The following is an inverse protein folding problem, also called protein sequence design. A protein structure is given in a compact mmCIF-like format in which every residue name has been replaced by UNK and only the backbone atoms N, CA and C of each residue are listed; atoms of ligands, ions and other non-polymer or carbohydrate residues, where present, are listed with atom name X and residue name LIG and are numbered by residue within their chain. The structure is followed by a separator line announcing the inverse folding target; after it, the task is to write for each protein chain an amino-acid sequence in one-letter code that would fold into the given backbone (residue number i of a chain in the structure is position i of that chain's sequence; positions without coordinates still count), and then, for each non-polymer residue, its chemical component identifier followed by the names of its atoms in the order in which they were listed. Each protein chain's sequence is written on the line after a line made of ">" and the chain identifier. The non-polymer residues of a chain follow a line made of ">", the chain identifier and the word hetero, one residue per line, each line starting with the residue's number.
data_IF_501231179437
#
_entry.id   IF_501231179437
#
_cell.length_a   1.000
_cell.length_b   1.000
_cell.length_c   1.000
_cell.angle_alpha   90.00
_cell.angle_beta   90.00
_cell.angle_gamma   90.00
#
_symmetry.space_group_name_H-M   'P 1'
#
loop_
_entity.id
_entity.type
_entity.pdbx_description
1 polymer ?
#
# COMPACT_ATOMS: atom_id res chain seq x y z
N UNK A 1 -4.72 18.39 32.94
CA UNK A 1 -5.97 17.09 32.86
C UNK A 1 -6.55 17.06 31.87
N UNK A 2 -6.29 16.80 30.49
CA UNK A 2 -7.34 16.52 29.64
C UNK A 2 -7.22 14.70 28.30
N UNK A 3 -7.95 14.25 28.51
CA UNK A 3 -8.89 13.15 28.40
C UNK A 3 -7.97 12.67 27.08
N UNK A 4 -7.13 11.65 27.71
CA UNK A 4 -6.74 10.74 26.79
C UNK A 4 -8.32 9.54 26.15
N UNK A 5 -8.85 10.30 25.17
CA UNK A 5 -10.23 9.08 24.66
C UNK A 5 -9.45 7.89 24.01
N UNK A 6 -9.33 6.61 24.20
CA UNK A 6 -8.92 5.44 23.62
C UNK A 6 -9.99 5.48 22.58
N UNK A 7 -9.26 5.52 21.15
CA UNK A 7 -9.97 5.01 20.09
C UNK A 7 -9.78 3.40 20.19
N UNK A 8 -10.92 2.98 20.50
CA UNK A 8 -11.14 1.42 20.39
C UNK A 8 -11.49 1.50 18.93
N UNK A 9 -10.69 0.79 18.34
CA UNK A 9 -10.93 -0.06 17.14
C UNK A 9 -12.68 -0.79 17.03
N UNK A 10 -13.49 -0.46 16.37
CA UNK A 10 -14.63 -0.80 16.50
C UNK A 10 -14.66 -2.29 15.43
N UNK A 11 -14.06 -3.64 16.53
CA UNK A 11 -14.42 -4.54 15.64
C UNK A 11 -15.86 -4.93 14.59
N UNK A 12 -15.70 -4.56 13.20
CA UNK A 12 -17.40 -4.65 13.03
C UNK A 12 -18.09 -6.31 13.05
N UNK A 13 -18.82 -6.12 14.09
CA UNK A 13 -19.63 -7.05 14.04
C UNK A 13 -20.78 -7.65 13.03
N UNK A 14 -20.56 -7.41 11.99
CA UNK A 14 -21.37 -7.60 10.66
C UNK A 14 -20.74 -9.21 9.86
N UNK A 15 -21.32 -9.85 9.58
CA UNK A 15 -21.16 -11.09 8.98
C UNK A 15 -20.88 -10.28 7.62
N UNK A 16 -19.75 -10.57 7.01
CA UNK A 16 -18.56 -10.00 6.20
C UNK A 16 -19.61 -11.13 5.06
N UNK A 17 -20.28 -10.57 3.89
CA UNK A 17 -20.79 -11.83 2.83
C UNK A 17 -20.26 -11.64 2.13
N UNK A 18 -19.37 -10.31 1.42
CA UNK A 18 -18.53 -10.59 0.31
C UNK A 18 -17.54 -10.85 0.21
N UNK A 19 -16.20 -10.25 -0.72
CA UNK A 19 -14.80 -10.74 -0.49
C UNK A 19 -14.24 -9.46 0.13
N UNK A 20 -13.55 -10.30 0.83
CA UNK A 20 -12.46 -9.19 1.70
C UNK A 20 -11.24 -8.81 0.74
N UNK A 21 -10.86 -7.88 0.04
CA UNK A 21 -10.20 -7.17 -0.78
C UNK A 21 -8.74 -6.41 -0.14
N UNK A 22 -7.48 -7.30 -0.16
CA UNK A 22 -6.31 -6.80 0.20
C UNK A 22 -5.67 -5.72 -0.40
N UNK A 23 -5.05 -4.64 -0.40
CA UNK A 23 -4.59 -3.24 -1.38
C UNK A 23 -2.86 -3.07 -0.78
N UNK A 24 -2.02 -3.03 -1.55
CA UNK A 24 -1.04 -1.91 -1.41
C UNK A 24 -1.58 -0.60 -1.47
N UNK A 25 -0.31 0.03 -0.64
CA UNK A 25 -0.89 1.40 -0.82
C UNK A 25 -0.05 2.19 -1.92
N UNK A 26 1.39 2.53 -1.59
CA UNK A 26 2.06 3.20 -2.43
C UNK A 26 2.01 2.75 -3.98
N UNK A 27 1.60 3.74 -5.30
CA UNK A 27 1.39 3.29 -6.39
C UNK A 27 0.23 2.26 -7.28
N UNK A 28 -0.11 2.23 -5.63
CA UNK A 28 -1.80 1.11 -5.87
C UNK A 28 -2.71 1.86 -5.41
N UNK A 29 -2.87 2.52 -4.53
CA UNK A 29 -4.41 3.02 -3.98
C UNK A 29 -3.52 5.03 -4.15
N UNK A 30 -2.14 5.17 -4.23
CA UNK A 30 -2.24 6.30 -3.76
C UNK A 30 -0.97 6.62 -4.89
N UNK A 31 -0.54 8.01 -5.34
CA UNK A 31 0.72 8.40 -6.31
C UNK A 31 1.59 9.18 -5.06
N UNK A 32 2.39 8.33 -4.22
CA UNK A 32 3.20 9.12 -3.47
C UNK A 32 4.48 9.63 -3.87
N UNK A 33 4.90 9.38 -5.22
CA UNK A 33 5.68 10.08 -5.72
C UNK A 33 6.47 11.15 -5.24
N UNK A 34 5.51 12.32 -5.40
CA UNK A 34 5.75 13.90 -5.25
C UNK A 34 6.00 13.78 -3.80
N UNK A 35 5.64 13.39 -2.57
CA UNK A 35 5.83 13.41 -1.02
C UNK A 35 7.01 12.55 -0.73
N UNK A 36 7.16 11.34 -1.21
CA UNK A 36 7.91 10.78 -0.86
C UNK A 36 9.66 11.58 -1.40
N UNK A 37 9.67 11.76 -3.14
CA UNK A 37 10.60 13.04 -3.07
C UNK A 37 11.44 14.12 -2.47
N UNK A 38 9.81 14.50 -2.10
CA UNK A 38 10.44 15.53 -0.83
C UNK A 38 10.87 15.89 -0.04
N UNK A 39 10.33 14.68 0.82
CA UNK A 39 10.84 14.24 2.12
C UNK A 39 12.50 13.60 1.58
N UNK A 40 12.71 13.10 1.11
CA UNK A 40 14.42 12.45 0.68
C UNK A 40 15.42 13.84 0.39
N UNK A 41 14.58 14.37 -0.37
CA UNK A 41 15.20 15.82 -0.56
C UNK A 41 15.53 17.12 0.22
N UNK A 42 14.25 16.96 1.35
CA UNK A 42 14.48 17.48 2.93
C UNK A 42 15.24 16.48 3.94
N UNK A 43 15.86 15.60 3.70
CA UNK A 43 16.74 14.74 4.96
C UNK A 43 17.79 14.62 3.89
N UNK A 44 18.36 14.59 2.47
CA UNK A 44 19.53 15.06 2.15
C UNK A 44 20.23 16.17 2.55
N UNK A 45 19.46 17.68 1.88
CA UNK A 45 19.49 18.69 2.85
C UNK A 45 19.76 18.96 4.33
N UNK A 46 19.14 18.45 5.82
CA UNK A 46 19.35 18.32 6.42
C UNK A 46 20.68 17.57 7.29
N UNK A 47 21.03 16.29 5.97
CA UNK A 47 22.37 15.63 6.62
C UNK A 47 23.51 15.87 6.06
N UNK A 48 23.67 17.11 5.09
CA UNK A 48 24.24 16.90 4.10
C UNK A 48 24.81 15.70 3.28
N UNK A 49 23.91 14.65 3.31
CA UNK A 49 23.53 13.43 2.38
C UNK A 49 23.82 13.69 0.77
N UNK A 50 24.01 12.83 0.14
CA UNK A 50 24.11 12.85 -1.33
C UNK A 50 22.97 11.86 -1.56
N UNK A 51 21.86 12.27 -2.35
CA UNK A 51 20.77 11.80 -1.90
C UNK A 51 20.14 12.19 -3.34
N UNK A 52 20.13 10.92 -4.62
CA UNK A 52 19.47 11.18 -5.69
C UNK A 52 17.92 10.79 -5.42
N UNK A 53 17.02 11.75 -5.30
CA UNK A 53 15.24 12.01 -4.73
C UNK A 53 14.60 11.17 -6.07
N UNK A 54 15.38 11.49 -7.08
CA UNK A 54 14.27 11.07 -8.24
C UNK A 54 14.46 9.83 -8.17
N UNK A 55 15.48 9.38 -8.04
CA UNK A 55 16.32 8.28 -8.47
C UNK A 55 15.37 7.23 -7.14
N UNK A 56 15.33 7.52 -6.13
CA UNK A 56 14.70 6.89 -5.15
C UNK A 56 12.88 6.35 -5.39
N UNK A 57 12.35 7.14 -6.26
CA UNK A 57 11.16 7.31 -6.62
C UNK A 57 10.77 6.32 -7.63
N UNK A 58 11.86 5.99 -8.46
CA UNK A 58 11.43 4.58 -9.34
C UNK A 58 11.74 3.56 -8.71
N UNK A 59 12.11 3.49 -7.56
CA UNK A 59 12.42 2.26 -6.76
C UNK A 59 11.57 1.11 -5.77
N UNK A 60 10.46 2.50 -6.04
CA UNK A 60 9.36 2.38 -4.83
C UNK A 60 8.73 0.46 -4.95
N UNK A 61 8.35 0.19 -2.97
CA UNK A 61 7.91 -1.26 -3.12
C UNK A 61 8.96 -1.82 -1.92
N UNK A 62 10.20 -2.08 -2.13
CA UNK A 62 10.61 -2.12 -0.77
C UNK A 62 10.51 -1.44 0.76
N UNK A 63 11.10 -1.91 1.72
CA UNK A 63 11.21 -1.66 2.62
C UNK A 63 12.38 0.07 2.49
N UNK A 64 11.78 0.86 3.46
CA UNK A 64 12.52 2.34 3.68
C UNK A 64 13.86 1.69 4.34
N UNK A 65 14.52 0.91 4.95
CA UNK A 65 15.68 0.60 5.03
C UNK A 65 16.45 -0.21 4.47
N UNK A 66 15.58 -0.52 3.53
CA UNK A 66 16.47 -1.07 2.11
C UNK A 66 17.37 0.04 1.30
N UNK A 67 15.99 0.77 0.74
CA UNK A 67 16.46 2.00 0.39
C UNK A 67 17.49 3.19 1.02
N UNK A 68 17.36 3.19 2.63
CA UNK A 68 18.14 3.62 3.32
C UNK A 68 19.66 3.30 2.92
N UNK A 69 20.01 1.79 2.61
CA UNK A 69 21.22 0.83 2.41
C UNK A 69 21.99 1.92 1.15
N UNK A 70 21.13 2.46 0.29
CA UNK A 70 21.82 2.47 -0.66
C UNK A 70 22.67 4.42 -0.33
N UNK A 71 21.78 4.96 0.44
CA UNK A 71 22.66 6.26 0.75
C UNK A 71 23.57 6.44 2.05
N UNK A 72 23.27 5.59 3.08
CA UNK A 72 24.03 5.76 4.28
C UNK A 72 24.64 4.09 4.59
N UNK A 73 25.83 4.51 5.98
CA UNK A 73 26.22 3.06 6.01
C UNK A 73 25.19 2.66 6.94
N UNK A 74 25.27 0.94 7.22
CA UNK A 74 24.91 0.59 8.06
C UNK A 74 24.54 0.73 9.44
N UNK A 75 25.72 1.52 10.28
CA UNK A 75 24.79 1.83 11.46
C UNK A 75 24.18 3.30 11.57
N UNK A 76 24.23 4.19 11.02
CA UNK A 76 23.72 4.99 10.50
C UNK A 76 21.75 4.76 10.18
N UNK A 77 21.43 3.74 9.51
CA UNK A 77 20.36 3.17 8.77
C UNK A 77 19.11 3.46 9.55
N UNK A 78 19.11 3.10 11.04
CA UNK A 78 18.19 3.34 12.31
C UNK A 78 17.69 4.39 12.07
N UNK A 79 18.98 5.60 12.35
CA UNK A 79 18.72 7.05 13.22
C UNK A 79 17.94 7.61 11.81
N UNK A 80 18.23 7.22 10.47
CA UNK A 80 18.27 8.01 9.97
C UNK A 80 16.73 7.72 8.85
N UNK A 81 16.11 6.22 9.02
CA UNK A 81 14.65 5.89 9.18
C UNK A 81 14.00 6.33 10.00
N UNK A 82 14.39 7.01 11.12
CA UNK A 82 13.30 7.49 12.13
C UNK A 82 13.65 9.08 11.93
N UNK A 83 14.26 9.42 11.59
CA UNK A 83 14.59 10.85 11.33
C UNK A 83 13.25 10.84 9.74
N UNK A 84 13.71 10.44 8.97
CA UNK A 84 12.70 10.13 7.57
C UNK A 84 11.41 9.98 7.96
N UNK A 85 10.58 9.61 9.17
CA UNK A 85 9.51 9.16 9.36
C UNK A 85 8.87 10.15 10.36
N UNK A 86 9.97 10.59 10.84
CA UNK A 86 9.67 12.25 11.74
C UNK A 86 9.53 13.07 10.57
N UNK A 87 9.91 13.59 9.44
CA UNK A 87 9.85 14.87 8.84
C UNK A 87 9.00 14.06 7.59
N UNK A 88 8.22 13.03 7.29
CA UNK A 88 7.59 12.66 6.34
C UNK A 88 5.98 13.44 6.33
N UNK A 89 5.57 13.42 7.67
CA UNK A 89 4.06 14.06 7.88
C UNK A 89 4.41 15.23 6.97
N UNK A 90 5.18 16.17 7.35
CA UNK A 90 5.68 17.67 6.78
C UNK A 90 5.47 17.70 5.52
N UNK A 91 6.31 16.51 4.69
CA UNK A 91 6.42 17.05 3.30
C UNK A 91 6.22 16.06 2.01
N UNK A 92 5.29 14.53 3.07
CA UNK A 92 4.86 14.09 2.06
C UNK A 92 3.28 14.04 1.97
N UNK A 93 2.79 14.37 2.80
CA UNK A 93 0.90 14.26 2.75
C UNK A 93 0.31 15.40 1.55
N UNK A 94 0.92 16.52 1.54
CA UNK A 94 -0.25 17.24 1.14
C UNK A 94 0.37 17.17 -0.77
N UNK A 95 1.49 16.37 -0.88
CA UNK A 95 1.96 16.22 -2.41
C UNK A 95 1.65 14.73 -2.84
N UNK A 96 0.85 14.21 -2.10
CA UNK A 96 0.69 12.84 -2.89
C UNK A 96 -0.88 13.06 -3.08
N UNK A 97 -1.02 12.40 -4.68
CA UNK A 97 -2.98 12.16 -4.89
C UNK A 97 -3.06 10.47 -5.15
N UNK A 98 -4.59 10.27 -5.13
CA UNK A 98 -5.52 9.69 -5.43
C UNK A 98 -4.70 8.65 -6.87
N UNK A 99 -4.59 7.61 -6.76
CA UNK A 99 -4.40 6.88 -8.08
C UNK A 99 -6.10 6.76 -8.85
N UNK A 100 -6.00 6.93 -10.26
CA UNK A 100 -7.18 6.60 -10.94
C UNK A 100 -8.35 5.42 -10.82
N UNK A 101 -9.30 5.60 -9.60
CA UNK A 101 -9.93 4.54 -10.05
C UNK A 101 -10.43 4.33 -8.60
N UNK A 102 -9.35 4.78 -8.11
CA UNK A 102 -9.18 4.49 -6.04
C UNK A 102 -10.34 4.80 -5.31
N UNK A 103 -11.24 5.46 -5.41
CA UNK A 103 -12.85 5.58 -4.60
C UNK A 103 -13.80 4.48 -5.46
N UNK A 104 -13.99 4.39 -6.73
CA UNK A 104 -14.75 3.74 -7.12
C UNK A 104 -14.43 1.97 -7.12
N UNK A 105 -13.09 2.09 -6.91
CA UNK A 105 -12.18 0.61 -6.53
C UNK A 105 -13.18 0.26 -4.91
N UNK A 106 -12.70 0.96 -4.10
CA UNK A 106 -13.20 0.73 -2.55
C UNK A 106 -14.64 0.94 -2.53
N UNK A 107 -15.36 1.42 -2.97
CA UNK A 107 -16.84 1.54 -3.35
C UNK A 107 -17.31 0.93 -4.13
N UNK A 108 -17.02 -0.61 -4.89
CA UNK A 108 -17.25 -1.07 -5.36
C UNK A 108 -16.83 -2.43 -4.51
N UNK A 109 -15.90 -2.56 -3.83
CA UNK A 109 -15.79 -3.59 -2.44
C UNK A 109 -17.04 -3.41 -1.51
N UNK A 110 -17.24 -2.48 -0.87
CA UNK A 110 -18.27 -1.89 -0.05
C UNK A 110 -19.26 -2.47 -0.95
N UNK A 111 -19.94 -2.18 -1.97
CA UNK A 111 -21.54 -2.34 -2.80
C UNK A 111 -21.52 -3.84 -2.43
N UNK A 112 -19.93 -4.76 -2.97
CA UNK A 112 -20.16 -6.29 -2.99
C UNK A 112 -20.61 -6.86 -1.69
N UNK A 113 -20.78 -6.13 -0.59
CA UNK A 113 -20.82 -6.86 1.19
C UNK A 113 -19.42 -7.38 1.40
N UNK A 114 -18.65 -6.57 0.85
CA UNK A 114 -16.99 -6.96 0.98
C UNK A 114 -16.52 -5.97 2.23
N UNK A 115 -14.80 -6.20 1.92
CA UNK A 115 -14.11 -5.17 2.83
C UNK A 115 -12.94 -4.75 2.21
N UNK A 116 -12.53 -3.51 2.32
CA UNK A 116 -11.14 -3.07 1.95
C UNK A 116 -10.10 -2.97 2.89
N UNK A 117 -9.08 -4.02 3.01
CA UNK A 117 -7.75 -3.94 4.05
C UNK A 117 -6.52 -3.60 3.04
N UNK A 118 -5.77 -2.64 3.73
CA UNK A 118 -4.34 -2.04 3.80
C UNK A 118 -3.65 -3.05 4.00
N UNK A 119 -2.74 -3.28 3.48
CA UNK A 119 -1.29 -4.40 3.75
C UNK A 119 -0.54 -3.87 3.02
N UNK A 120 0.57 -2.75 3.64
CA UNK A 120 1.76 -1.90 2.98
C UNK A 120 3.39 -2.13 3.08
N UNK A 121 4.22 -1.69 2.88
CA UNK A 121 5.82 -1.58 3.40
C UNK A 121 5.69 -0.79 3.98
N UNK A 122 4.69 0.29 3.82
CA UNK A 122 4.49 1.85 4.11
C UNK A 122 4.58 1.37 5.73
N UNK A 123 5.37 2.69 6.79
CA UNK A 123 4.80 2.89 8.13
C UNK A 123 3.53 3.35 8.84
N UNK A 124 3.19 2.06 8.94
CA UNK A 124 1.59 2.13 9.24
C UNK A 124 0.97 3.73 9.62
N UNK A 125 1.00 4.33 10.50
CA UNK A 125 1.21 5.99 10.80
C UNK A 125 1.18 6.90 9.27
N UNK A 126 2.26 6.35 8.91
CA UNK A 126 2.24 7.61 7.95
C UNK A 126 0.94 6.51 6.74
N UNK A 127 1.05 5.48 6.38
CA UNK A 127 -0.26 4.85 5.29
C UNK A 127 -1.54 5.80 6.00
N UNK A 128 -2.14 5.65 7.28
CA UNK A 128 -2.99 6.22 7.74
C UNK A 128 -3.18 7.84 7.60
N UNK A 129 -2.07 8.50 7.89
CA UNK A 129 -2.48 9.87 7.54
C UNK A 129 -2.65 10.01 6.08
N UNK A 130 -1.94 9.19 4.92
CA UNK A 130 -2.46 9.33 3.41
C UNK A 130 -3.92 9.17 3.56
N UNK A 131 -4.55 7.89 3.89
CA UNK A 131 -5.62 7.36 3.52
C UNK A 131 -6.65 8.42 4.24
N UNK A 132 -6.50 9.12 5.27
CA UNK A 132 -7.57 10.25 5.89
C UNK A 132 -7.53 11.61 5.36
N UNK A 133 -6.34 12.13 4.62
CA UNK A 133 -5.74 12.82 3.56
C UNK A 133 -6.85 13.01 2.19
N UNK A 134 -6.71 11.96 1.87
CA UNK A 134 -7.39 12.11 0.70
C UNK A 134 -8.84 10.98 0.82
N UNK A 135 -9.55 10.72 1.77
CA UNK A 135 -10.58 10.41 1.97
C UNK A 135 -10.56 8.97 1.36
N UNK A 136 -9.72 8.05 1.66
CA UNK A 136 -9.96 6.45 1.19
C UNK A 136 -10.08 5.78 2.52
N UNK A 137 -11.63 4.95 2.42
CA UNK A 137 -12.39 4.53 3.38
C UNK A 137 -11.85 2.73 2.94
N UNK A 138 -10.34 3.02 3.85
CA UNK A 138 -10.48 1.42 3.98
C UNK A 138 -10.73 0.88 5.52
N UNK A 139 -10.94 -0.59 5.67
CA UNK A 139 -11.59 -1.06 6.75
C UNK A 139 -10.30 -1.38 7.78
N UNK A 140 -9.63 -1.86 7.20
CA UNK A 140 -8.12 -2.10 8.35
C UNK A 140 -6.62 -1.36 7.68
N UNK A 141 -5.90 -0.77 8.17
CA UNK A 141 -4.20 -0.61 7.60
C UNK A 141 -3.30 -1.68 8.37
N UNK A 142 -2.79 -2.41 7.56
CA UNK A 142 -1.64 -2.46 8.33
C UNK A 142 -0.47 -2.16 7.54
N UNK A 143 0.70 -2.09 8.05
CA UNK A 143 2.20 -1.47 7.59
C UNK A 143 2.63 -2.07 7.80
N UNK A 144 4.41 -1.94 7.50
CA UNK A 144 5.60 -2.20 8.01
C UNK A 144 5.51 -3.47 7.18
N UNK A 145 4.80 -4.19 6.70
CA UNK A 145 5.31 -5.48 5.62
C UNK A 145 5.52 -5.51 4.62
N UNK A 146 6.57 -6.44 3.98
CA UNK A 146 6.74 -6.47 3.10
C UNK A 146 6.75 -7.77 2.26
N UNK A 147 6.62 -8.05 0.79
CA UNK A 147 6.47 -9.60 0.07
C UNK A 147 5.46 -10.46 1.05
N UNK A 148 6.24 -11.36 1.05
CA UNK A 148 5.84 -12.83 1.49
C UNK A 148 5.18 -12.44 3.08
N UNK A 149 6.17 -11.61 3.54
CA UNK A 149 5.37 -11.13 5.28
C UNK A 149 3.90 -10.52 5.24
N UNK A 150 3.46 -10.21 4.29
CA UNK A 150 2.49 -9.16 3.67
C UNK A 150 1.07 -10.63 3.96
N UNK A 151 1.51 -12.04 3.79
CA UNK A 151 0.82 -13.40 3.70
C UNK A 151 0.37 -13.59 5.05
N UNK A 152 0.69 -12.83 5.80
CA UNK A 152 0.19 -13.66 7.28
C UNK A 152 -0.95 -12.46 7.52
N UNK A 153 -0.80 -11.36 7.76
CA UNK A 153 -1.81 -10.20 7.73
C UNK A 153 -2.95 -10.51 6.64
N UNK A 154 -2.82 -10.57 5.50
CA UNK A 154 -3.83 -11.12 4.38
C UNK A 154 -4.67 -12.12 5.36
N UNK A 155 -4.32 -13.27 5.26
CA UNK A 155 -4.80 -14.47 6.51
C UNK A 155 -5.49 -13.98 7.59
N UNK A 156 -5.14 -13.38 8.02
CA UNK A 156 -5.79 -13.19 9.61
C UNK A 156 -7.05 -12.11 8.73
N UNK A 157 -7.34 -11.48 7.78
CA UNK A 157 -7.90 -10.74 7.78
C UNK A 157 -8.69 -11.30 6.66
N UNK A 158 -8.56 -12.33 6.29
CA UNK A 158 -9.89 -13.48 5.80
C UNK A 158 -9.05 -12.75 4.35
N UNK A 159 -8.68 -12.15 3.56
CA UNK A 159 -8.53 -11.83 2.28
C UNK A 159 -8.55 -12.69 1.40
N UNK A 160 -9.23 -12.96 -0.04
CA UNK A 160 -9.39 -13.55 -1.03
C UNK A 160 -8.73 -12.73 -2.06
N UNK A 161 -8.60 -12.08 -2.12
CA UNK A 161 -7.99 -11.12 -3.05
C UNK A 161 -6.98 -10.25 -2.51
N UNK A 162 -5.16 -10.17 -3.36
CA UNK A 162 -4.93 -8.83 -2.90
C UNK A 162 -4.41 -8.65 -4.38
N UNK A 163 -4.79 -7.23 -4.48
CA UNK A 163 -4.01 -5.73 -5.37
C UNK A 163 -2.53 -5.20 -5.04
N UNK A 164 -1.78 -5.07 -5.84
CA UNK A 164 -0.41 -4.53 -5.56
C UNK A 164 0.37 -3.80 -7.14
N UNK A 165 1.33 -3.70 -7.06
CA UNK A 165 1.76 -2.46 -8.53
C UNK A 165 3.10 -3.58 -8.39
N UNK A 166 3.44 -4.06 -7.43
CA UNK A 166 5.15 -5.00 -7.57
C UNK A 166 4.94 -6.19 -7.61
N UNK A 167 6.06 -7.00 -8.03
CA UNK A 167 6.23 -8.46 -7.85
C UNK A 167 6.46 -8.86 -6.13
N UNK A 168 6.71 -7.97 -5.28
CA UNK A 168 6.51 -8.70 -3.94
C UNK A 168 4.66 -8.27 -3.20
N UNK A 169 3.97 -8.11 -4.21
CA UNK A 169 2.93 -8.21 -3.86
C UNK A 169 1.99 -9.36 -3.93
N UNK A 170 2.88 -9.85 -5.26
CA UNK A 170 2.42 -11.34 -5.90
C UNK A 170 3.32 -12.17 -4.97
N UNK A 171 4.22 -11.97 -4.49
CA UNK A 171 4.61 -13.33 -3.48
C UNK A 171 3.72 -12.78 -1.85
N UNK A 172 3.17 -11.98 -1.68
CA UNK A 172 2.58 -11.76 -0.73
C UNK A 172 1.10 -12.34 -0.91
N UNK A 173 0.67 -12.48 -1.82
CA UNK A 173 -0.78 -12.77 -2.27
C UNK A 173 -0.95 -14.36 -2.39
N UNK A 174 0.52 -15.28 -3.03
CA UNK A 174 0.65 -16.30 -3.14
C UNK A 174 0.40 -17.01 -1.76
N UNK A 175 1.95 -15.99 -0.66
CA UNK A 175 2.00 -16.73 0.50
C UNK A 175 0.56 -16.92 1.40
N UNK A 176 -0.73 -15.86 0.99
CA UNK A 176 -1.88 -15.62 1.68
C UNK A 176 -2.54 -16.69 1.23
N UNK A 177 -2.58 -17.62 0.02
CA UNK A 177 -3.73 -18.43 -1.42
C UNK A 177 -4.62 -16.96 -1.68
N UNK A 178 -4.29 -15.74 -1.59
CA UNK A 178 -5.34 -15.27 -1.98
C UNK A 178 -4.69 -14.94 -3.15
N UNK A 179 -6.06 -14.88 -4.36
CA UNK A 179 -6.19 -14.22 -6.14
C UNK A 179 -4.79 -12.65 -5.90
N UNK A 180 -3.62 -13.08 -6.92
CA UNK A 180 -3.32 -11.58 -7.06
C UNK A 180 -3.70 -10.90 -8.41
N UNK A 181 -4.50 -9.61 -8.17
CA UNK A 181 -4.57 -8.78 -8.98
C UNK A 181 -3.33 -7.58 -9.21
N UNK A 182 -2.86 -8.25 -10.22
CA UNK A 182 -1.56 -6.56 -9.90
C UNK A 182 -1.97 -5.49 -10.92
N UNK A 183 -1.77 -4.05 -10.63
CA UNK A 183 -1.99 -2.92 -11.65
C UNK A 183 -0.67 -2.38 -12.24
N UNK A 184 -0.59 -2.15 -13.50
CA UNK A 184 0.67 -1.59 -13.71
C UNK A 184 1.14 -0.56 -13.66
N UNK A 185 0.73 0.27 -12.34
CA UNK A 185 1.02 1.84 -12.19
C UNK A 185 2.27 1.77 -11.25
N UNK A 186 3.05 0.80 -10.96
CA UNK A 186 4.23 1.18 -10.32
C UNK A 186 4.98 0.72 -10.91
N UNK A 187 6.56 0.47 -10.12
CA UNK A 187 7.88 -0.14 -11.32
C UNK A 187 8.05 -1.20 -11.98
N UNK A 188 6.68 -1.97 -11.49
CA UNK A 188 6.72 -3.54 -12.56
C UNK A 188 6.40 -3.45 -13.75
N UNK A 189 6.64 -3.74 -14.25
CA UNK A 189 5.45 -3.74 -16.06
C UNK A 189 4.80 -5.06 -16.42
N UNK A 190 4.24 -5.63 -16.94
CA UNK A 190 3.23 -6.19 -17.37
C UNK A 190 4.05 -7.98 -17.38
N UNK A 191 5.00 -7.69 -17.72
CA UNK A 191 5.57 -8.76 -18.28
C UNK A 191 6.21 -9.38 -16.95
N UNK A 192 6.79 -8.72 -16.35
CA UNK A 192 7.72 -8.99 -14.52
C UNK A 192 6.52 -9.61 -14.06
N UNK A 193 5.40 -8.55 -13.73
CA UNK A 193 3.82 -9.20 -12.67
C UNK A 193 3.86 -10.57 -13.17
N UNK A 194 3.15 -10.96 -14.71
CA UNK A 194 3.09 -11.89 -15.15
C UNK A 194 4.44 -12.79 -14.66
N UNK A 195 5.64 -12.69 -14.58
CA UNK A 195 6.48 -13.77 -14.48
C UNK A 195 6.59 -14.00 -13.03
N UNK A 196 6.44 -13.04 -12.27
CA UNK A 196 6.09 -13.57 -10.73
C UNK A 196 4.97 -14.14 -10.65
N UNK A 197 4.02 -14.31 -11.50
CA UNK A 197 2.97 -15.37 -11.34
C UNK A 197 1.47 -14.60 -10.98
N UNK A 198 1.22 -13.29 -11.19
CA UNK A 198 0.12 -12.11 -10.94
C UNK A 198 -1.12 -13.14 -12.21
N UNK A 199 -2.22 -13.39 -11.36
CA UNK A 199 -3.49 -13.62 -12.07
C UNK A 199 -4.52 -13.28 -12.68
N UNK A 200 -3.91 -11.89 -12.52
CA UNK A 200 -4.81 -11.21 -13.19
C UNK A 200 -3.87 -9.75 -13.36
N UNK A 201 -3.73 -8.82 -14.60
CA UNK A 201 -3.19 -7.68 -14.69
C UNK A 201 -4.22 -7.01 -15.30
N UNK A 202 -4.11 -5.91 -14.49
CA UNK A 202 -4.98 -4.38 -14.95
C UNK A 202 -4.15 -3.19 -15.33
N UNK A 203 -4.50 -2.25 -16.19
CA UNK A 203 -3.43 -1.35 -16.35
C UNK A 203 -3.34 -0.64 -15.18
N UNK A 204 -4.64 -0.14 -14.44
CA UNK A 204 -5.13 0.63 -13.38
C UNK A 204 -6.37 0.10 -12.70
N UNK A 205 -6.58 0.94 -11.58
CA UNK A 205 -7.85 0.67 -10.47
C UNK A 205 -9.25 1.02 -11.41
N UNK A 206 -9.07 1.87 -12.02
CA UNK A 206 -10.27 1.87 -13.41
C UNK A 206 -10.91 0.73 -13.42
N UNK A 207 -10.23 -0.10 -13.65
CA UNK A 207 -10.66 -1.97 -14.35
C UNK A 207 -11.32 -2.32 -13.59
N UNK A 208 -10.76 -2.17 -12.35
CA UNK A 208 -11.01 -2.80 -11.07
C UNK A 208 -12.54 -3.18 -10.85
N UNK A 209 -13.52 -2.20 -10.78
CA UNK A 209 -15.13 -2.41 -10.40
C UNK A 209 -15.64 -3.50 -11.25
N UNK A 210 -14.79 -3.38 -12.66
CA UNK A 210 -15.66 -4.57 -13.52
C UNK A 210 -15.38 -5.62 -13.34
N UNK A 211 -14.52 -6.16 -13.47
CA UNK A 211 -13.49 -7.29 -12.72
C UNK A 211 -13.69 -7.71 -11.31
N UNK A 212 -14.23 -7.00 -10.46
CA UNK A 212 -14.76 -7.34 -9.65
C UNK A 212 -16.21 -8.11 -9.63
N UNK A 213 -17.02 -7.52 -10.14
CA UNK A 213 -18.16 -7.63 -10.57
C UNK A 213 -18.40 -9.39 -11.24
N UNK A 214 -17.39 -9.50 -11.95
CA UNK A 214 -17.14 -10.83 -12.66
C UNK A 214 -16.74 -11.88 -11.84
N UNK A 215 -15.51 -11.49 -10.71
CA UNK A 215 -15.02 -12.52 -9.85
C UNK A 215 -16.19 -12.83 -8.61
N UNK A 216 -17.09 -11.65 -8.39
CA UNK A 216 -18.04 -12.13 -7.46
C UNK A 216 -18.86 -13.03 -7.44
N UNK A 217 -19.53 -13.00 -9.22
CA UNK A 217 -20.52 -13.65 -9.95
C UNK A 217 -20.22 -14.61 -10.22
N UNK A 218 -19.05 -15.32 -10.46
CA UNK A 218 -18.23 -16.91 -10.55
C UNK A 218 -18.44 -17.33 -9.38
N UNK A 219 -17.71 -16.57 -7.77
CA UNK A 219 -18.06 -17.46 -6.44
C UNK A 219 -19.47 -17.95 -5.93
N UNK A 220 -20.49 -17.20 -6.72
CA UNK A 220 -21.55 -17.38 -6.05
C UNK A 220 -22.30 -18.42 -6.90
N UNK A 221 -21.54 -18.66 -8.34
CA UNK A 221 -22.26 -19.54 -9.01
C UNK A 221 -21.93 -21.71 -8.99
#
# INVERSE_FOLDING_TARGET
>A
MALMAALNDPTPTGSVTGPVVGFDLDMTLIDSRPGIRATWAALAEQTGAHIDADLVVTRLGPPLEQEMAHWFPAERIPAMSELYREMYPTYAIEGTLPMPGVHETIAAVHAAGGRAVVVTAKYEPNAKLHLAHLGIAADAVVGNLWAEGKGEALREHGASVYVGDHTGDVRGARTAGALSVAVTTGPCDAAELRTAGADVILSDLTAFPAWLAGYVAQERA
#
